data_IF_621814134400
#
_entry.id   IF_621814134400
#
_cell.length_a   1.000
_cell.length_b   1.000
_cell.length_c   1.000
_cell.angle_alpha   90.00
_cell.angle_beta   90.00
_cell.angle_gamma   90.00
#
_symmetry.space_group_name_H-M   'P 1'
#
loop_
_entity.id
_entity.type
_entity.pdbx_description
1 polymer ?
#
# COMPACT_ATOMS: atom_id res chain seq x y z
N UNK A 1 -19.02 -17.16 -4.65
CA UNK A 1 -17.83 -17.57 -4.38
C UNK A 1 -16.82 -16.77 -4.93
N UNK A 2 -16.87 -15.53 -5.14
CA UNK A 2 -16.16 -14.72 -5.35
C UNK A 2 -15.81 -13.84 -4.41
N UNK A 3 -16.64 -13.51 -3.53
CA UNK A 3 -16.08 -12.93 -2.05
C UNK A 3 -15.56 -13.36 -1.25
N UNK A 4 -14.91 -14.45 -1.05
CA UNK A 4 -14.00 -15.15 0.00
C UNK A 4 -12.75 -14.73 -0.21
N UNK A 5 -12.18 -14.19 0.27
CA UNK A 5 -10.48 -13.79 0.72
C UNK A 5 -9.78 -15.43 1.42
N UNK A 6 -9.17 -15.70 0.50
CA UNK A 6 -8.36 -17.04 0.75
C UNK A 6 -7.14 -16.64 1.38
N UNK A 7 -7.01 -17.49 3.07
CA UNK A 7 -6.30 -17.10 3.50
C UNK A 7 -4.91 -18.18 3.35
N UNK A 8 -3.70 -17.49 2.61
CA UNK A 8 -2.56 -18.68 2.44
C UNK A 8 -1.92 -18.76 4.08
N UNK A 9 -1.66 -20.06 4.68
CA UNK A 9 -1.30 -20.54 5.42
C UNK A 9 0.62 -20.74 4.94
N UNK A 10 1.29 -20.03 5.42
CA UNK A 10 2.75 -19.54 5.12
C UNK A 10 3.33 -20.75 6.16
N UNK A 11 4.63 -21.49 6.18
CA UNK A 11 5.63 -22.05 6.77
C UNK A 11 6.00 -21.16 7.52
N UNK A 12 6.60 -21.18 9.04
CA UNK A 12 6.83 -20.74 10.27
C UNK A 12 8.39 -19.83 9.06
N UNK A 13 9.32 -20.19 8.64
CA UNK A 13 10.65 -20.16 7.89
C UNK A 13 9.77 -19.01 7.08
N UNK A 14 9.06 -19.19 6.33
CA UNK A 14 8.59 -18.25 4.90
C UNK A 14 8.46 -16.83 5.97
N UNK A 15 7.47 -16.98 7.47
CA UNK A 15 7.16 -16.24 8.13
C UNK A 15 8.28 -15.22 8.82
N UNK A 16 9.35 -16.01 8.78
CA UNK A 16 10.52 -15.03 9.63
C UNK A 16 11.07 -14.60 8.56
N UNK A 17 11.51 -15.47 7.39
CA UNK A 17 12.50 -14.60 6.22
C UNK A 17 11.29 -13.24 5.75
N UNK A 18 10.05 -13.50 5.40
CA UNK A 18 9.21 -12.27 6.04
C UNK A 18 9.39 -10.78 6.38
N UNK A 19 9.43 -11.35 7.89
CA UNK A 19 9.93 -10.50 9.40
C UNK A 19 10.83 -9.61 8.80
N UNK A 20 11.81 -10.56 8.52
CA UNK A 20 13.30 -9.98 8.07
C UNK A 20 13.30 -8.86 7.14
N UNK A 21 13.29 -9.43 6.05
CA UNK A 21 12.75 -8.00 4.85
C UNK A 21 11.83 -6.86 5.39
N UNK A 22 10.37 -7.26 6.00
CA UNK A 22 9.72 -6.12 5.75
C UNK A 22 10.31 -5.44 7.26
N UNK A 23 11.33 -5.85 8.26
CA UNK A 23 11.91 -5.29 9.67
C UNK A 23 13.10 -4.17 8.38
N UNK A 24 13.96 -4.68 7.25
CA UNK A 24 14.85 -3.81 6.46
C UNK A 24 14.59 -2.78 5.73
N UNK A 25 12.92 -3.15 5.31
CA UNK A 25 12.35 -2.04 4.20
C UNK A 25 11.98 -0.95 5.33
N UNK A 26 11.47 -1.46 6.44
CA UNK A 26 10.82 -0.18 7.35
C UNK A 26 11.53 1.40 7.33
N UNK A 27 12.47 1.12 7.57
CA UNK A 27 13.92 2.70 7.66
C UNK A 27 13.36 3.03 6.42
N UNK A 28 13.47 2.97 5.01
CA UNK A 28 13.01 3.70 4.13
C UNK A 28 11.63 3.59 3.63
N UNK A 29 10.44 3.12 4.25
CA UNK A 29 9.61 3.31 3.86
C UNK A 29 8.91 4.97 3.43
N UNK A 30 9.46 5.62 4.45
CA UNK A 30 8.95 6.84 4.47
C UNK A 30 9.65 7.88 3.08
N UNK A 31 10.53 7.48 2.81
CA UNK A 31 10.76 7.91 1.26
C UNK A 31 10.52 7.31 0.07
N UNK A 32 9.98 5.49 0.56
CA UNK A 32 9.12 5.01 -1.14
C UNK A 32 7.22 5.40 -1.07
N UNK A 33 6.94 5.95 -0.05
CA UNK A 33 5.12 6.27 0.26
C UNK A 33 5.16 7.24 0.18
N UNK A 34 4.20 7.84 -0.22
CA UNK A 34 3.24 9.43 0.02
C UNK A 34 3.14 9.61 1.64
N UNK A 35 3.71 10.73 1.60
CA UNK A 35 3.05 11.09 3.16
C UNK A 35 1.72 10.91 3.56
N UNK A 36 0.59 11.11 2.76
CA UNK A 36 -0.85 10.61 2.73
C UNK A 36 -1.31 9.54 2.84
N UNK A 37 -0.28 8.36 2.75
CA UNK A 37 -0.31 6.56 3.09
C UNK A 37 -0.22 6.63 4.51
N UNK A 38 -1.43 6.47 5.25
CA UNK A 38 -1.34 6.23 7.10
C UNK A 38 -1.43 4.87 6.98
N UNK A 39 -2.24 3.63 5.73
CA UNK A 39 -2.49 2.06 6.22
C UNK A 39 -1.15 1.23 6.05
N UNK A 40 -0.44 0.33 7.00
CA UNK A 40 0.74 -0.44 6.83
C UNK A 40 2.04 0.55 6.70
N UNK A 41 2.39 1.62 7.25
CA UNK A 41 3.36 2.46 7.73
C UNK A 41 3.40 2.40 9.21
N UNK A 42 4.29 1.91 10.04
CA UNK A 42 4.32 2.02 11.41
C UNK A 42 4.11 3.49 12.04
N UNK A 43 4.22 4.05 12.74
CA UNK A 43 3.76 5.58 13.43
C UNK A 43 3.10 6.04 12.43
N UNK A 44 2.12 5.62 11.32
CA UNK A 44 1.15 6.72 11.01
C UNK A 44 -0.40 5.57 11.70
N UNK A 45 -0.99 6.84 12.13
CA UNK A 45 -2.52 7.09 12.19
C UNK A 45 -3.42 6.67 11.05
N UNK A 46 -3.94 5.38 10.95
CA UNK A 46 -4.88 5.16 10.12
C UNK A 46 -6.23 5.79 10.47
N UNK A 47 -6.40 6.77 11.60
CA UNK A 47 -7.48 7.44 11.55
C UNK A 47 -7.20 8.71 11.02
N UNK A 48 -5.99 9.40 10.65
CA UNK A 48 -6.08 10.86 9.89
C UNK A 48 -6.42 10.70 8.24
N UNK A 49 -6.25 9.62 7.71
CA UNK A 49 -7.25 9.04 6.15
C UNK A 49 -8.27 9.37 6.46
N UNK A 50 -8.88 9.18 7.63
CA UNK A 50 -10.48 8.83 8.18
C UNK A 50 -10.63 10.70 8.05
N UNK A 51 -10.00 11.42 9.12
CA UNK A 51 -10.00 12.97 9.04
C UNK A 51 -9.93 13.79 8.20
N UNK A 52 -8.86 13.50 7.02
CA UNK A 52 -8.42 13.70 5.89
C UNK A 52 -9.90 13.69 5.15
N UNK A 53 -10.89 12.41 4.52
CA UNK A 53 -11.55 12.04 3.90
C UNK A 53 -13.11 13.04 4.52
N UNK A 54 -13.13 13.17 5.95
CA UNK A 54 -14.10 13.83 6.36
C UNK A 54 -13.83 15.53 5.69
N UNK A 55 -12.97 15.98 5.82
CA UNK A 55 -12.52 17.43 5.14
C UNK A 55 -12.15 17.85 4.17
N UNK A 56 -12.69 16.41 2.81
CA UNK A 56 -12.45 16.57 1.68
C UNK A 56 -13.64 17.34 1.42
N UNK A 57 -14.56 15.81 1.79
CA UNK A 57 -16.25 15.88 1.92
C UNK A 57 -16.83 17.02 2.55
N UNK A 58 -16.34 17.56 3.45
CA UNK A 58 -16.75 19.10 3.84
C UNK A 58 -16.71 20.18 3.03
N UNK A 59 -15.47 20.27 2.48
CA UNK A 59 -14.95 21.67 1.34
C UNK A 59 -15.46 21.49 0.44
N UNK A 60 -15.60 19.89 -0.54
CA UNK A 60 -16.81 19.24 -1.33
C UNK A 60 -18.27 20.17 -1.51
N UNK A 61 -19.01 19.93 0.11
CA UNK A 61 -20.42 20.05 0.31
C UNK A 61 -19.94 22.25 0.39
N UNK A 62 -19.49 22.70 1.20
CA UNK A 62 -19.18 23.95 1.13
C UNK A 62 -19.26 24.74 -0.21
N UNK A 63 -18.73 24.34 -1.14
CA UNK A 63 -18.28 24.74 -2.73
C UNK A 63 -19.44 25.24 -3.41
N UNK A 64 -20.54 26.15 -3.17
CA UNK A 64 -21.21 26.06 -4.35
C UNK A 64 -21.39 26.53 -5.53
N UNK A 65 -20.11 26.57 -5.96
CA UNK A 65 -20.34 27.33 -7.46
C UNK A 65 -19.96 26.50 -8.40
N UNK A 66 -20.38 27.49 -9.34
CA UNK A 66 -19.94 26.74 -11.18
C UNK A 66 -18.65 25.88 -11.46
N UNK A 67 -18.56 25.18 -11.38
CA UNK A 67 -17.42 24.18 -11.25
C UNK A 67 -16.96 23.37 -10.18
N UNK A 68 -17.93 22.96 -9.72
CA UNK A 68 -17.91 21.91 -8.25
C UNK A 68 -16.61 21.19 -8.00
N UNK A 69 -16.27 20.43 -7.01
CA UNK A 69 -15.84 19.60 -6.32
C UNK A 69 -16.32 17.98 -6.32
N UNK A 70 -15.09 17.20 -7.34
CA UNK A 70 -15.37 15.84 -6.84
C UNK A 70 -14.28 14.85 -6.19
N UNK A 71 -14.90 14.01 -5.35
CA UNK A 71 -14.15 12.57 -4.86
C UNK A 71 -13.97 12.09 -5.41
N UNK A 72 -12.99 11.03 -5.91
CA UNK A 72 -13.06 9.69 -6.65
C UNK A 72 -12.44 8.19 -5.87
N UNK A 73 -13.45 7.67 -5.33
CA UNK A 73 -13.27 6.64 -4.61
C UNK A 73 -12.89 5.37 -5.43
N UNK A 74 -11.62 5.18 -5.56
CA UNK A 74 -11.19 4.02 -5.96
C UNK A 74 -10.42 2.67 -5.00
N UNK A 75 -10.94 1.56 -5.12
CA UNK A 75 -10.88 0.34 -4.66
C UNK A 75 -10.46 -0.52 -5.77
N UNK A 76 -9.42 -1.82 -5.35
CA UNK A 76 -8.76 -2.36 -6.12
C UNK A 76 -9.14 -4.08 -5.59
N UNK A 77 -9.99 -4.19 -6.60
CA UNK A 77 -10.26 -5.37 -6.57
C UNK A 77 -9.40 -6.76 -6.51
N UNK A 78 -9.32 -7.67 -5.38
CA UNK A 78 -8.61 -8.74 -4.67
C UNK A 78 -6.69 -8.54 -5.42
N UNK A 79 -6.52 -7.30 -4.83
CA UNK A 79 -5.40 -6.10 -5.04
C UNK A 79 -4.02 -7.73 -4.96
N UNK A 80 -4.33 -8.58 -3.70
CA UNK A 80 -3.11 -9.02 -3.51
C UNK A 80 -3.34 -10.70 -4.45
N UNK A 81 -4.21 -10.98 -5.28
CA UNK A 81 -3.95 -11.84 -5.88
C UNK A 81 -3.82 -11.71 -7.29
N UNK A 82 -4.43 -10.34 -8.15
CA UNK A 82 -4.06 -9.71 -8.89
C UNK A 82 -2.79 -9.01 -9.37
N UNK A 83 -1.92 -8.38 -8.76
CA UNK A 83 -0.70 -7.86 -8.74
C UNK A 83 0.46 -8.93 -9.59
N UNK A 84 0.86 -8.19 -10.61
CA UNK A 84 2.31 -8.58 -11.61
C UNK A 84 2.91 -8.39 -10.66
N UNK A 85 4.14 -10.12 -10.65
CA UNK A 85 5.15 -9.73 -10.30
C UNK A 85 6.32 -9.05 -10.82
N UNK A 86 6.23 -8.91 -12.42
CA UNK A 86 6.83 -7.83 -12.88
C UNK A 86 6.49 -6.38 -12.43
N UNK A 87 5.65 -5.95 -12.50
CA UNK A 87 5.04 -4.66 -11.90
C UNK A 87 5.83 -4.61 -10.56
N UNK A 88 6.15 -5.14 -9.45
CA UNK A 88 6.97 -5.40 -8.13
C UNK A 88 8.38 -5.06 -8.60
N UNK A 89 8.69 -5.83 -9.51
CA UNK A 89 10.28 -5.76 -10.34
C UNK A 89 10.58 -4.82 -10.66
N UNK A 90 9.69 -3.60 -11.77
CA UNK A 90 9.92 -2.68 -12.15
C UNK A 90 9.85 -1.23 -10.81
N UNK A 91 9.14 -1.10 -9.98
CA UNK A 91 8.67 -0.40 -9.15
C UNK A 91 9.98 -0.67 -7.82
N UNK A 92 10.53 -1.66 -7.77
CA UNK A 92 11.64 -1.99 -6.75
C UNK A 92 13.10 -1.25 -7.97
N UNK A 93 12.96 -1.56 -9.13
CA UNK A 93 13.89 -1.39 -9.68
C UNK A 93 14.17 0.37 -10.02
N UNK A 94 12.79 0.89 -10.09
CA UNK A 94 12.68 2.38 -10.02
C UNK A 94 13.63 3.17 -9.16
N UNK A 95 13.08 2.40 -7.20
CA UNK A 95 13.41 2.83 -6.47
C UNK A 95 15.16 2.48 -6.23
N UNK A 96 16.05 2.45 -6.78
CA UNK A 96 17.32 2.00 -6.80
C UNK A 96 17.09 0.36 -6.16
N UNK A 97 16.67 -0.68 -5.98
CA UNK A 97 16.67 -1.38 -5.43
C UNK A 97 17.44 -2.79 -6.20
N UNK A 98 18.56 -3.24 -6.38
CA UNK A 98 19.32 -4.45 -7.08
C UNK A 98 18.54 -5.46 -7.32
N UNK A 99 19.13 -5.86 -8.42
CA UNK A 99 18.57 -7.69 -8.39
C UNK A 99 18.76 -8.69 -7.43
N UNK A 100 19.50 -8.63 -6.89
CA UNK A 100 19.61 -9.35 -5.27
C UNK A 100 19.14 -8.92 -4.28
N UNK A 101 18.26 -8.15 -4.03
CA UNK A 101 17.06 -7.34 -3.30
C UNK A 101 15.60 -8.31 -4.47
N UNK A 102 15.45 -7.62 -5.49
CA UNK A 102 14.56 -8.53 -5.93
C UNK A 102 14.00 -10.08 -6.08
N UNK A 103 15.27 -10.59 -5.90
CA UNK A 103 15.42 -12.15 -5.59
C UNK A 103 15.16 -12.34 -4.25
N UNK A 104 15.71 -11.61 -3.34
CA UNK A 104 15.01 -12.24 -2.32
C UNK A 104 13.51 -11.57 -1.64
N UNK A 105 12.79 -10.80 -2.27
CA UNK A 105 11.36 -11.07 -2.02
C UNK A 105 10.57 -12.33 -2.92
N UNK A 106 11.37 -12.79 -3.86
CA UNK A 106 10.69 -13.49 -4.64
C UNK A 106 10.66 -15.05 -3.78
N UNK A 107 11.51 -15.06 -2.99
CA UNK A 107 11.52 -15.86 -1.70
C UNK A 107 10.69 -15.98 -0.58
N UNK A 108 10.12 -15.55 -1.05
CA UNK A 108 8.32 -14.94 0.29
C UNK A 108 7.03 -15.41 -0.62
#
# INVERSE_FOLDING_TARGET
MEQFRPISLCNFLYKVVAKIISNRLFPVMDDLVSSLQAAFILGRWIAESSIMTQEIVHKIQQKKRKGGLMEIKLDMFKAYDKMEWSFIHRVLLANGFDERSYNLFMLV
#
